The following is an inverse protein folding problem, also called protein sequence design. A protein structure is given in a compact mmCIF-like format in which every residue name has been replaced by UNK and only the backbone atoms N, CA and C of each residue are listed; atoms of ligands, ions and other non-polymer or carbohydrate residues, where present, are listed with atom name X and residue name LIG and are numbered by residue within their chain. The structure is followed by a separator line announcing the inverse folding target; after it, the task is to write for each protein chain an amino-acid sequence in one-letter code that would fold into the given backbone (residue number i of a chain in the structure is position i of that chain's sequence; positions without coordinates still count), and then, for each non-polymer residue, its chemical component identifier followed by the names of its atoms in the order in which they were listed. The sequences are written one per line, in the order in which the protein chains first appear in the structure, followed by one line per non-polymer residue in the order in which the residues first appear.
data_IF_287949070905
#
_entry.id   IF_287949070905
#
_cell.length_a   1.000
_cell.length_b   1.000
_cell.length_c   1.000
_cell.angle_alpha   90.00
_cell.angle_beta   90.00
_cell.angle_gamma   90.00
#
_symmetry.space_group_name_H-M   'P 1'
#
loop_
_entity.id
_entity.type
_entity.pdbx_description
1 polymer ?
#
# COMPACT_ATOMS: atom_id res chain seq x y z
N UNK A 1 -0.44 23.54 -17.55
CA UNK A 1 -0.47 22.49 -16.30
C UNK A 1 -1.65 22.19 -15.61
N UNK A 2 -2.45 21.31 -16.03
CA UNK A 2 -3.76 20.59 -15.87
C UNK A 2 -3.39 19.49 -14.50
N UNK A 3 -3.67 20.20 -12.74
CA UNK A 3 -3.50 19.11 -12.30
C UNK A 3 -4.37 17.83 -12.53
N UNK A 4 -3.49 16.53 -12.22
CA UNK A 4 -4.23 15.42 -12.21
C UNK A 4 -4.79 15.18 -11.54
N UNK A 5 -6.57 15.49 -11.73
CA UNK A 5 -7.04 14.82 -10.42
C UNK A 5 -7.32 13.90 -10.14
N UNK A 6 -6.81 13.57 -9.05
CA UNK A 6 -6.84 12.36 -8.37
C UNK A 6 -8.18 11.80 -9.38
N UNK A 7 -7.83 10.48 -9.94
CA UNK A 7 -9.36 9.43 -10.51
C UNK A 7 -10.06 8.92 -8.93
N UNK A 8 -10.84 9.76 -8.20
CA UNK A 8 -11.61 8.84 -7.45
C UNK A 8 -13.21 8.63 -7.65
N UNK A 9 -13.36 7.56 -7.48
CA UNK A 9 -14.94 7.44 -7.48
C UNK A 9 -15.52 7.89 -6.26
N UNK A 10 -16.45 8.46 -5.84
CA UNK A 10 -17.31 8.23 -5.01
C UNK A 10 -18.84 7.41 -5.45
N UNK A 11 -19.22 6.62 -4.49
CA UNK A 11 -20.44 5.87 -4.10
C UNK A 11 -21.09 6.34 -3.19
N UNK A 12 -22.76 6.89 -3.18
CA UNK A 12 -23.32 7.32 -2.14
C UNK A 12 -24.24 6.03 -1.55
N UNK A 13 -24.35 5.33 -2.29
CA UNK A 13 -25.35 4.27 -2.55
C UNK A 13 -24.99 2.67 -2.37
N UNK A 14 -25.04 1.82 -1.40
CA UNK A 14 -24.72 0.61 -1.04
C UNK A 14 -25.50 -0.57 -2.26
N UNK A 15 -26.43 -0.14 -3.18
CA UNK A 15 -26.23 -0.59 -4.41
C UNK A 15 -25.07 -0.26 -5.53
N UNK A 16 -24.33 0.33 -5.37
CA UNK A 16 -23.56 0.72 -5.82
C UNK A 16 -21.81 -0.15 -6.25
N UNK A 17 -21.70 -1.02 -5.17
CA UNK A 17 -20.89 -2.09 -5.08
C UNK A 17 -21.76 -3.49 -4.05
N UNK A 18 -20.10 -4.38 -4.22
CA UNK A 18 -20.76 -5.34 -3.71
C UNK A 18 -19.64 -5.53 -3.02
N UNK A 19 -20.07 -5.69 -1.46
CA UNK A 19 -19.41 -6.21 -0.22
C UNK A 19 -18.44 -7.51 -0.58
N UNK A 20 -17.24 -7.56 -0.24
CA UNK A 20 -16.47 -8.96 -0.02
C UNK A 20 -15.30 -9.36 0.73
N UNK A 21 -15.13 -10.44 0.57
CA UNK A 21 -13.36 -10.35 0.90
C UNK A 21 -12.53 -10.88 0.34
N UNK A 22 -11.40 -10.40 0.02
CA UNK A 22 -10.57 -10.86 -0.79
C UNK A 22 -9.03 -11.13 -0.12
N UNK A 23 -8.23 -12.32 -0.66
CA UNK A 23 -6.82 -12.96 -0.17
C UNK A 23 -6.41 -11.71 -1.67
N UNK A 24 -4.92 -11.25 -1.08
CA UNK A 24 -4.27 -10.59 -1.90
C UNK A 24 -1.94 -11.45 -1.25
N UNK A 25 -1.86 -12.08 -2.61
CA UNK A 25 -0.76 -13.03 -2.64
C UNK A 25 -0.04 -12.49 -1.60
N UNK A 26 0.22 -11.50 -1.48
CA UNK A 26 1.81 -10.66 -0.38
C UNK A 26 0.56 -10.85 1.22
N UNK A 27 -0.28 -10.22 0.93
CA UNK A 27 -0.91 -9.95 2.72
C UNK A 27 -1.49 -11.61 3.05
N UNK A 28 -0.80 -11.40 4.08
CA UNK A 28 -1.87 -12.37 5.15
C UNK A 28 -2.62 -12.42 5.89
N UNK A 29 -3.66 -13.11 5.70
CA UNK A 29 -5.07 -12.84 6.00
C UNK A 29 -5.93 -12.29 4.68
N UNK A 30 -7.78 -12.26 5.19
CA UNK A 30 -8.46 -11.64 4.10
C UNK A 30 -8.65 -10.32 4.44
N UNK A 31 -8.85 -9.78 3.08
CA UNK A 31 -9.15 -8.09 3.75
C UNK A 31 -10.72 -8.19 3.13
N UNK A 32 -11.04 -7.20 4.34
CA UNK A 32 -12.41 -6.93 3.67
C UNK A 32 -12.25 -5.50 2.52
N UNK A 33 -13.30 -5.87 1.60
CA UNK A 33 -13.08 -5.20 0.41
C UNK A 33 -14.72 -5.44 -0.31
N UNK A 34 -14.73 -4.13 -1.84
CA UNK A 34 -15.69 -4.48 -2.47
C UNK A 34 -15.40 -4.25 -3.83
N UNK A 35 -16.43 -4.89 -4.35
CA UNK A 35 -16.06 -5.66 -5.82
C UNK A 35 -17.13 -4.67 -6.15
N UNK A 36 -16.24 -3.64 -7.60
CA UNK A 36 -17.01 -2.40 -8.05
C UNK A 36 -16.04 -2.90 -10.11
N UNK A 37 -17.29 -2.89 -10.73
CA UNK A 37 -16.63 -3.43 -12.19
C UNK A 37 -15.79 -4.35 -12.13
N UNK A 38 -16.03 -5.46 -11.40
CA UNK A 38 -15.85 -6.86 -10.99
C UNK A 38 -13.88 -6.53 -10.98
N UNK A 39 -13.70 -5.49 -10.46
CA UNK A 39 -12.13 -5.31 -10.05
C UNK A 39 -12.45 -5.10 -8.52
N UNK A 40 -11.58 -5.01 -7.49
CA UNK A 40 -11.35 -5.81 -5.83
C UNK A 40 -10.67 -4.19 -5.11
N UNK A 41 -11.29 -3.94 -4.11
CA UNK A 41 -10.88 -2.08 -3.93
C UNK A 41 -10.65 -3.15 -2.12
N UNK A 42 -9.66 -3.23 -1.63
CA UNK A 42 -9.55 -3.57 -0.13
C UNK A 42 -10.30 -2.22 0.72
N UNK A 43 -10.48 -2.21 2.19
CA UNK A 43 -10.08 -1.13 2.69
C UNK A 43 -8.85 -0.83 3.21
N UNK A 44 -8.63 0.69 2.82
CA UNK A 44 -7.70 1.23 3.47
C UNK A 44 -8.07 1.99 4.72
N UNK A 45 -9.08 2.92 5.05
CA UNK A 45 -9.55 3.32 6.27
C UNK A 45 -10.92 4.31 5.84
N UNK A 46 -10.70 4.55 7.35
CA UNK A 46 -12.42 5.68 7.40
C UNK A 46 -11.58 6.58 7.70
N UNK A 47 -12.35 8.04 7.64
CA UNK A 47 -12.39 9.37 7.87
C UNK A 47 -13.63 9.82 8.25
N UNK A 48 -13.64 10.75 8.95
CA UNK A 48 -15.23 11.35 9.61
C UNK A 48 -15.15 12.50 8.43
N UNK A 49 -14.24 13.13 7.82
CA UNK A 49 -15.17 14.35 6.60
C UNK A 49 -14.51 14.01 5.07
N UNK A 50 -15.67 14.70 4.72
CA UNK A 50 -15.98 14.49 3.13
C UNK A 50 -14.27 15.15 2.26
N UNK A 51 -13.96 16.44 2.99
CA UNK A 51 -12.82 17.07 2.38
C UNK A 51 -11.67 16.50 2.70
N UNK A 52 -11.56 15.64 3.91
CA UNK A 52 -10.40 14.57 4.51
C UNK A 52 -10.23 13.33 3.39
N UNK A 53 -11.38 12.99 3.41
CA UNK A 53 -11.71 11.93 2.25
C UNK A 53 -11.00 12.16 0.63
N UNK A 54 -11.25 13.70 0.19
CA UNK A 54 -11.07 13.86 -1.18
C UNK A 54 -8.97 14.15 -1.14
N UNK A 55 -8.69 14.96 0.05
CA UNK A 55 -7.07 15.17 0.12
C UNK A 55 -6.15 13.79 0.21
N UNK A 56 -7.07 12.17 0.92
CA UNK A 56 -6.44 11.41 1.30
C UNK A 56 -6.73 11.00 -0.46
N UNK A 57 -7.86 10.86 -1.32
CA UNK A 57 -7.62 10.04 -2.20
C UNK A 57 -6.71 10.89 -2.97
N UNK A 58 -6.18 12.18 -3.10
CA UNK A 58 -5.22 12.77 -4.28
C UNK A 58 -4.36 12.60 -4.01
N UNK A 59 -4.22 12.56 -2.45
CA UNK A 59 -2.46 11.85 -1.96
C UNK A 59 -2.26 10.64 -3.12
N UNK A 60 -3.12 9.26 -2.82
CA UNK A 60 -3.16 8.01 -3.30
C UNK A 60 -3.12 7.73 -4.62
N UNK A 61 -4.03 9.03 -5.38
CA UNK A 61 -3.75 8.77 -7.50
C UNK A 61 -2.21 9.63 -7.21
N UNK A 62 -1.63 10.61 -6.62
CA UNK A 62 -0.58 11.07 -6.82
C UNK A 62 0.65 9.28 -6.68
N UNK A 63 0.40 8.74 -5.83
CA UNK A 63 1.32 7.48 -6.10
C UNK A 63 0.94 6.61 -6.95
N UNK A 64 -0.06 6.97 -8.24
CA UNK A 64 -1.09 6.17 -8.95
C UNK A 64 -1.87 5.01 -8.20
N UNK A 65 -2.23 5.26 -6.72
CA UNK A 65 -3.28 4.66 -6.52
C UNK A 65 -4.83 5.06 -6.90
N UNK A 66 -5.44 3.79 -7.33
CA UNK A 66 -7.33 4.08 -7.75
C UNK A 66 -7.89 3.83 -6.85
N UNK A 67 -8.67 4.57 -6.35
CA UNK A 67 -9.39 4.81 -4.91
C UNK A 67 -10.70 4.74 -5.26
N UNK A 68 -11.79 4.24 -4.27
CA UNK A 68 -13.00 4.46 -4.63
C UNK A 68 -13.05 4.72 -3.28
N UNK A 69 -14.52 5.72 -3.21
CA UNK A 69 -14.75 6.15 -1.70
C UNK A 69 -16.58 5.77 -1.72
N UNK A 70 -16.86 5.40 -0.81
CA UNK A 70 -17.97 5.15 0.05
C UNK A 70 -18.34 5.89 1.20
N UNK A 71 -19.63 6.54 0.85
CA UNK A 71 -20.22 7.40 2.12
C UNK A 71 -21.00 6.28 3.07
N UNK A 72 -20.66 6.43 4.59
CA UNK A 72 -21.28 5.39 5.72
C UNK A 72 -21.91 6.22 6.33
N UNK A 73 -22.83 5.93 7.68
CA UNK A 73 -23.45 6.27 8.68
C UNK A 73 -21.84 7.07 9.62
N UNK A 74 -21.04 6.74 9.20
CA UNK A 74 -19.90 6.79 10.41
C UNK A 74 -18.95 7.70 9.55
N UNK A 75 -18.81 7.76 8.23
CA UNK A 75 -18.21 8.82 7.69
C UNK A 75 -17.67 8.43 6.45
N UNK A 76 -16.81 8.80 5.69
CA UNK A 76 -16.50 8.31 4.21
C UNK A 76 -15.36 7.34 5.12
N UNK A 77 -15.32 6.11 3.69
CA UNK A 77 -14.25 5.00 3.86
C UNK A 77 -13.92 4.98 2.85
N UNK A 78 -12.33 5.05 2.45
CA UNK A 78 -11.60 5.16 1.47
C UNK A 78 -10.94 3.13 1.21
N UNK A 79 -11.41 3.04 -0.35
CA UNK A 79 -10.88 1.74 -0.80
C UNK A 79 -10.07 1.74 -1.92
N UNK A 80 -8.63 1.12 -1.59
CA UNK A 80 -7.81 1.53 -2.38
C UNK A 80 -7.85 -0.11 -3.96
N UNK A 81 -7.65 -0.11 -5.25
CA UNK A 81 -7.80 -0.84 -6.14
C UNK A 81 -6.46 -2.27 -5.36
N UNK A 82 -6.78 -3.10 -5.02
CA UNK A 82 -5.90 -4.76 -5.11
C UNK A 82 -5.70 -5.04 -6.96
N UNK A 83 -4.82 -4.86 -7.35
CA UNK A 83 -4.72 -5.56 -8.88
C UNK A 83 -4.45 -6.65 -9.01
N UNK A 84 -4.47 -7.23 -8.07
CA UNK A 84 -3.97 -9.22 -7.51
C UNK A 84 -4.79 -10.16 -6.84
N UNK A 85 -5.92 -8.94 -6.25
CA UNK A 85 -7.02 -9.68 -5.83
C UNK A 85 -7.45 -10.48 -5.81
N UNK A 86 -7.90 -11.89 -5.12
CA UNK A 86 -8.86 -12.87 -5.69
C UNK A 86 -9.96 -13.00 -4.57
N UNK A 87 -11.33 -13.58 -4.88
CA UNK A 87 -12.08 -14.09 -4.12
C UNK A 87 -11.78 -15.09 -3.25
N UNK A 88 -11.82 -15.62 -1.62
CA UNK A 88 -11.83 -16.13 -1.23
C UNK A 88 -12.05 -17.43 -1.20
N UNK A 89 -11.53 -18.43 -1.94
CA UNK A 89 -12.19 -19.61 -2.76
C UNK A 89 -12.46 -19.85 -4.07
N UNK A 90 -11.83 -18.74 -4.38
CA UNK A 90 -11.54 -19.14 -5.93
C UNK A 90 -9.96 -19.57 -5.73
N UNK A 91 -9.59 -21.16 -6.14
CA UNK A 91 -8.41 -21.09 -6.32
C UNK A 91 -7.32 -19.94 -6.71
N UNK A 92 -6.08 -19.58 -6.49
CA UNK A 92 -5.79 -18.64 -7.27
C UNK A 92 -4.93 -19.57 -8.55
N UNK A 93 -5.31 -18.90 -9.71
CA UNK A 93 -4.90 -19.28 -11.07
C UNK A 93 -3.46 -18.78 -11.11
N UNK A 94 -3.01 -19.48 -10.43
CA UNK A 94 -0.96 -19.80 -10.62
C UNK A 94 -1.12 -19.39 -12.01
N UNK A 95 -0.48 -18.63 -12.81
CA UNK A 95 -0.05 -18.90 -14.14
C UNK A 95 1.48 -19.60 -13.79
N UNK A 96 0.82 -20.77 -13.75
CA UNK A 96 1.92 -22.11 -14.24
C UNK A 96 2.58 -22.19 -15.77
N UNK A 97 3.83 -21.22 -15.55
CA UNK A 97 4.48 -21.55 -16.56
C UNK A 97 4.68 -21.43 -18.22
N UNK A 98 4.79 -20.17 -18.74
CA UNK A 98 5.74 -20.64 -20.12
C UNK A 98 7.10 -20.10 -19.56
N UNK A 99 8.02 -20.29 -20.50
CA UNK A 99 9.71 -20.50 -20.55
C UNK A 99 10.43 -19.14 -21.13
N UNK A 100 11.76 -18.95 -20.95
CA UNK A 100 12.23 -17.48 -20.80
C UNK A 100 12.50 -16.32 -22.09
N UNK A 101 11.88 -15.03 -22.02
CA UNK A 101 12.13 -13.75 -22.38
C UNK A 101 12.33 -12.80 -21.71
N UNK A 102 13.13 -12.47 -20.97
CA UNK A 102 13.36 -10.52 -20.46
C UNK A 102 11.90 -9.78 -20.61
N UNK A 103 11.68 -9.00 -19.89
CA UNK A 103 11.53 -7.56 -19.55
C UNK A 103 12.01 -7.18 -19.01
N UNK A 104 13.43 -6.08 -19.41
CA UNK A 104 13.80 -5.17 -18.73
C UNK A 104 12.83 -4.08 -18.38
N UNK A 105 12.76 -4.28 -16.98
CA UNK A 105 12.15 -3.19 -16.04
C UNK A 105 13.21 -2.72 -15.00
N UNK A 106 13.32 -0.85 -15.62
CA UNK A 106 13.94 -0.44 -14.85
C UNK A 106 13.00 -0.04 -13.25
N UNK A 107 13.64 -1.23 -12.78
CA UNK A 107 13.14 -1.28 -11.23
C UNK A 107 13.63 0.15 -10.68
N UNK A 108 13.38 1.10 -9.78
CA UNK A 108 14.10 2.24 -9.13
C UNK A 108 14.65 1.11 -8.13
N UNK A 109 15.75 1.63 -8.04
CA UNK A 109 17.00 0.68 -7.45
C UNK A 109 15.94 0.26 -5.82
N UNK A 110 16.05 -1.17 -5.49
CA UNK A 110 15.04 -0.90 -4.32
C UNK A 110 16.32 -1.23 -3.33
N UNK A 111 16.60 -0.71 -2.40
CA UNK A 111 17.89 -0.44 -1.56
C UNK A 111 18.11 -1.75 -0.14
N UNK A 112 18.19 -2.60 -0.38
CA UNK A 112 18.63 -3.53 0.51
C UNK A 112 19.68 -2.92 1.78
N UNK A 113 19.06 -3.41 3.01
CA UNK A 113 19.71 -2.78 4.45
C UNK A 113 20.18 -3.65 4.94
N UNK A 114 21.31 -4.41 4.89
CA UNK A 114 21.58 -5.39 5.29
C UNK A 114 22.16 -5.08 7.46
N UNK A 115 22.70 -3.89 7.43
CA UNK A 115 23.26 -3.47 8.65
C UNK A 115 22.66 -2.12 9.32
N UNK A 116 22.61 -2.25 10.36
CA UNK A 116 21.93 -1.12 11.59
C UNK A 116 22.38 -0.34 11.08
N UNK A 117 23.59 -0.11 10.89
CA UNK A 117 24.63 1.24 10.60
C UNK A 117 23.81 2.24 9.42
N UNK A 118 23.28 1.68 8.51
CA UNK A 118 22.69 2.11 7.17
C UNK A 118 21.40 2.83 7.39
N UNK A 119 20.55 2.59 8.62
CA UNK A 119 19.56 3.14 8.99
C UNK A 119 18.98 3.44 10.29
N UNK A 120 18.46 4.51 10.99
CA UNK A 120 17.68 4.46 12.34
C UNK A 120 16.65 4.20 12.36
N UNK A 121 16.63 3.47 13.45
CA UNK A 121 14.64 3.25 13.58
C UNK A 121 14.67 4.63 14.53
N UNK A 122 12.79 4.97 14.27
CA UNK A 122 12.01 5.66 15.02
C UNK A 122 10.83 5.33 15.05
N UNK A 123 10.51 6.54 15.22
CA UNK A 123 8.95 6.65 15.57
C UNK A 123 8.34 8.02 14.25
N UNK A 124 7.55 7.87 12.98
CA UNK A 124 7.29 9.19 12.76
C UNK A 124 5.50 9.03 13.03
N UNK A 125 4.76 10.60 12.79
CA UNK A 125 3.46 10.43 12.29
C UNK A 125 3.34 10.92 11.36
N UNK A 126 2.33 10.19 10.62
CA UNK A 126 1.92 10.63 9.00
C UNK A 126 0.78 11.84 9.23
N UNK A 127 0.80 13.01 8.59
CA UNK A 127 -0.74 13.58 8.49
C UNK A 127 -2.18 12.97 8.87
N UNK A 128 -2.14 11.47 7.69
CA UNK A 128 -3.13 11.60 7.61
C UNK A 128 -3.56 10.13 8.43
N UNK A 129 -2.85 10.25 9.16
CA UNK A 129 -3.00 8.91 10.37
C UNK A 129 -2.24 8.86 11.57
N UNK A 130 -3.31 9.43 12.45
CA UNK A 130 -3.00 9.77 13.95
C UNK A 130 -2.39 8.94 14.94
N UNK A 131 -1.96 7.94 14.16
CA UNK A 131 -1.47 6.60 15.08
C UNK A 131 0.21 7.42 14.52
N UNK A 132 1.38 6.67 15.42
CA UNK A 132 2.50 6.52 15.98
C UNK A 132 2.78 5.51 15.17
N UNK A 133 3.85 5.79 13.78
CA UNK A 133 4.20 4.48 12.92
C UNK A 133 5.61 4.24 13.49
N UNK A 134 6.09 2.65 13.31
CA UNK A 134 7.53 2.40 13.20
C UNK A 134 8.32 2.75 12.26
N UNK A 135 9.41 3.12 11.83
CA UNK A 135 9.78 3.67 10.86
C UNK A 135 11.46 3.43 10.81
N UNK A 136 11.95 3.51 9.97
CA UNK A 136 13.21 3.93 9.23
C UNK A 136 13.55 5.37 8.95
N UNK A 137 14.72 5.94 9.07
CA UNK A 137 15.37 6.74 9.10
C UNK A 137 16.42 6.73 7.57
N UNK A 138 16.29 6.44 6.74
CA UNK A 138 17.21 6.17 5.64
C UNK A 138 17.73 7.30 4.68
N UNK A 139 19.26 8.11 4.51
CA UNK A 139 19.29 8.99 3.56
C UNK A 139 18.33 10.03 3.89
N UNK A 140 18.17 10.58 5.00
CA UNK A 140 17.14 11.50 4.95
C UNK A 140 15.78 11.80 4.82
N UNK A 141 15.36 10.20 4.42
CA UNK A 141 13.43 10.09 4.28
C UNK A 141 12.75 9.26 5.29
N UNK A 142 11.78 9.08 5.82
CA UNK A 142 11.63 8.13 6.51
C UNK A 142 10.54 7.17 5.52
N UNK A 143 10.78 6.11 6.22
CA UNK A 143 9.96 4.96 5.78
C UNK A 143 9.32 4.11 6.69
N UNK A 144 7.92 3.79 6.42
CA UNK A 144 7.11 2.95 7.55
C UNK A 144 6.95 1.46 7.20
N UNK A 145 7.28 1.04 8.30
CA UNK A 145 6.87 -0.63 8.23
C UNK A 145 5.42 -1.10 7.68
N UNK A 146 6.04 -1.75 6.73
CA UNK A 146 4.57 -2.32 5.50
C UNK A 146 4.65 -3.93 6.39
N UNK A 147 5.54 -4.45 6.02
CA UNK A 147 5.33 -5.96 6.89
C UNK A 147 6.72 -6.47 6.66
N UNK A 148 6.50 -8.27 7.74
CA UNK A 148 7.72 -8.68 7.66
C UNK A 148 7.94 -10.11 7.07
N UNK A 149 8.40 -10.61 6.19
CA UNK A 149 8.48 -11.65 5.47
C UNK A 149 9.50 -12.78 5.78
N UNK A 150 9.66 -14.01 5.77
CA UNK A 150 10.73 -14.84 5.68
C UNK A 150 11.63 -14.41 4.52
N UNK A 151 11.52 -14.78 3.53
CA UNK A 151 12.40 -14.71 2.24
C UNK A 151 12.81 -13.21 1.43
N UNK A 152 13.72 -12.93 0.85
CA UNK A 152 14.43 -11.81 0.27
C UNK A 152 13.54 -11.76 -0.73
N UNK A 153 13.18 -13.14 -1.76
CA UNK A 153 12.76 -13.06 -2.85
C UNK A 153 11.08 -12.70 -2.88
N UNK A 154 10.46 -12.61 -1.58
CA UNK A 154 9.23 -12.57 -1.22
C UNK A 154 9.14 -10.58 -1.10
N UNK A 155 10.24 -10.24 0.08
CA UNK A 155 10.31 -8.60 -0.03
C UNK A 155 10.87 -8.41 -1.36
N UNK A 156 11.27 -8.86 -2.33
CA UNK A 156 12.08 -8.19 -3.92
C UNK A 156 10.15 -8.06 -4.23
N UNK A 157 9.72 -9.40 -4.65
CA UNK A 157 8.05 -9.33 -5.04
C UNK A 157 7.29 -8.41 -4.45
N UNK A 158 7.32 -8.26 -3.31
CA UNK A 158 6.43 -7.14 -3.30
C UNK A 158 7.03 -5.41 -3.25
N UNK A 159 8.50 -5.36 -3.26
CA UNK A 159 8.89 -3.87 -3.39
C UNK A 159 8.89 -3.34 -4.97
N UNK A 160 8.71 -4.55 -5.95
CA UNK A 160 8.68 -5.07 -7.35
C UNK A 160 7.14 -4.16 -7.67
N UNK A 161 6.24 -4.81 -6.64
CA UNK A 161 4.40 -3.86 -6.83
C UNK A 161 4.56 -2.59 -6.99
N UNK A 162 5.39 -2.07 -5.30
CA UNK A 162 5.38 -0.90 -5.40
C UNK A 162 5.67 0.33 -5.75
N UNK A 163 7.07 -0.71 -6.68
CA UNK A 163 7.69 0.17 -8.20
C UNK A 163 6.86 0.93 -8.89
N UNK A 164 6.12 -0.14 -9.36
CA UNK A 164 4.82 -0.06 -9.82
C UNK A 164 3.58 1.36 -9.83
N UNK A 165 3.50 1.51 -8.89
CA UNK A 165 3.03 2.63 -7.98
C UNK A 165 3.73 3.67 -8.17
N UNK A 166 4.92 3.97 -8.18
CA UNK A 166 6.10 4.64 -7.83
C UNK A 166 6.25 5.22 -6.00
N UNK A 167 5.51 4.20 -5.70
CA UNK A 167 6.33 4.18 -4.21
C UNK A 167 7.93 4.01 -4.29
N UNK A 168 8.37 4.68 -3.27
CA UNK A 168 10.18 4.78 -3.03
C UNK A 168 10.06 3.31 -1.91
N UNK A 169 10.54 1.98 -1.63
CA UNK A 169 10.78 1.06 -0.98
C UNK A 169 11.64 0.60 -0.61
N UNK A 170 12.26 0.61 0.82
CA UNK A 170 13.38 -0.54 0.87
C UNK A 170 13.27 -1.89 2.25
N UNK A 171 14.16 -2.60 1.71
CA UNK A 171 14.06 -3.77 2.49
C UNK A 171 15.44 -3.52 3.50
N UNK A 172 15.02 -3.99 4.89
CA UNK A 172 15.96 -3.99 5.46
C UNK A 172 16.04 -5.62 6.55
N UNK A 173 17.01 -6.15 6.35
CA UNK A 173 17.61 -7.81 7.08
C UNK A 173 16.95 -7.33 8.25
N UNK A 174 16.51 -8.61 8.94
CA UNK A 174 15.59 -8.97 10.58
C UNK A 174 16.36 -10.39 10.92
N UNK A 175 16.65 -10.59 11.96
CA UNK A 175 16.62 -11.93 12.90
C UNK A 175 15.67 -13.18 11.97
N UNK A 176 14.45 -11.97 11.63
CA UNK A 176 13.26 -13.13 11.71
C UNK A 176 12.73 -13.11 10.53
N UNK A 177 13.81 -12.34 9.10
CA UNK A 177 13.76 -12.60 8.02
C UNK A 177 14.09 -11.11 7.09
N UNK A 178 12.90 -10.50 6.32
CA UNK A 178 13.33 -9.25 5.70
C UNK A 178 11.74 -8.42 6.24
N UNK A 179 12.65 -7.00 6.83
CA UNK A 179 11.40 -6.26 6.64
C UNK A 179 10.93 -5.29 5.30
N UNK A 180 9.48 -5.20 4.40
CA UNK A 180 9.65 -3.77 3.73
C UNK A 180 8.96 -2.80 4.69
N UNK A 181 9.87 -1.76 3.74
CA UNK A 181 9.65 -0.31 4.48
C UNK A 181 8.71 0.42 3.02
N UNK A 182 8.03 1.42 3.37
CA UNK A 182 7.67 2.27 2.14
C UNK A 182 7.89 3.84 2.55
N UNK A 183 7.97 4.22 1.65
CA UNK A 183 8.17 5.90 1.84
C UNK A 183 7.00 6.67 2.20
N UNK A 184 6.94 7.49 3.33
CA UNK A 184 6.45 8.22 3.99
C UNK A 184 6.82 10.06 3.35
N UNK A 185 6.66 10.60 2.29
CA UNK A 185 7.19 11.42 2.09
C UNK A 185 6.86 12.29 2.56
N UNK A 186 5.56 12.67 3.45
CA UNK A 186 4.96 13.81 4.70
C UNK A 186 4.64 13.31 6.04
N UNK A 187 6.10 12.01 6.55
CA UNK A 187 6.30 11.72 8.00
C UNK A 187 7.33 13.16 8.71
N UNK A 188 6.93 13.06 9.83
CA UNK A 188 7.78 13.80 10.79
C UNK A 188 7.53 13.29 12.39
N UNK A 189 9.11 13.24 12.83
CA UNK A 189 9.49 12.71 13.63
C UNK A 189 8.09 13.01 14.89
N UNK A 190 7.67 11.61 15.84
CA UNK A 190 7.33 11.54 16.89
C UNK A 190 8.54 11.28 18.26
N UNK A 191 8.17 12.41 18.57
CA UNK A 191 9.48 12.56 19.87
C UNK A 191 8.77 11.09 20.86
N UNK A 192 10.09 10.58 21.39
CA UNK A 192 9.93 9.61 22.25
C UNK A 192 8.62 10.15 23.41
N UNK A 193 7.96 9.24 24.19
CA UNK A 193 7.60 9.42 25.73
C UNK A 193 8.78 9.74 26.55
#
# INVERSE_FOLDING_TARGET
MSPNLASYRLLEHRSQYKPCHVCVPDLEGRLAAICLDDRYYSFFRTVADGSKALEVAAKLGRRGDETVITKTAKGYVLWVLEPDAYLDGAEAIAPQAETPAQPTQTSTPCKILDSKSQYRTCHIRVPDLQQRLAALWVDGKYYALFKVVPTVDKAMEITARFGRRGDETVIAKTKKGYSVWVLEPEAYPAPTP
#
